data_IF_380786594063
#
_entry.id   IF_380786594063
#
_cell.length_a   1.000
_cell.length_b   1.000
_cell.length_c   1.000
_cell.angle_alpha   90.00
_cell.angle_beta   90.00
_cell.angle_gamma   90.00
#
_symmetry.space_group_name_H-M   'P 1'
#
loop_
_entity.id
_entity.type
_entity.pdbx_description
1 polymer ?
#
# COMPACT_ATOMS: atom_id res chain seq x y z
N UNK A 1 15.47 20.99 8.48
CA UNK A 1 14.27 20.32 9.42
C UNK A 1 12.98 19.80 8.06
N UNK A 2 13.18 20.13 6.44
CA UNK A 2 12.30 19.56 5.67
C UNK A 2 12.45 18.20 5.25
N UNK A 3 13.10 17.57 5.79
CA UNK A 3 13.72 16.19 5.85
C UNK A 3 13.00 15.05 6.60
N UNK A 4 12.30 15.72 7.96
CA UNK A 4 11.54 14.90 8.42
C UNK A 4 9.89 15.08 8.01
N UNK A 5 9.94 16.79 6.97
CA UNK A 5 8.17 16.84 6.79
C UNK A 5 7.92 16.15 5.21
N UNK A 6 8.99 15.63 4.67
CA UNK A 6 9.30 14.68 3.20
C UNK A 6 8.90 13.30 3.49
N UNK A 7 9.71 12.75 5.02
CA UNK A 7 9.41 11.28 5.06
C UNK A 7 7.78 11.23 6.21
N UNK A 8 7.22 11.85 6.54
CA UNK A 8 6.17 12.55 7.08
C UNK A 8 4.94 12.56 5.89
N UNK A 9 4.60 13.31 5.10
CA UNK A 9 4.77 12.81 3.59
C UNK A 9 4.44 11.99 2.98
N UNK A 10 5.60 10.93 2.93
CA UNK A 10 5.30 9.79 2.20
C UNK A 10 4.43 8.66 3.19
N UNK A 11 4.79 8.47 4.23
CA UNK A 11 4.35 7.71 5.22
C UNK A 11 2.45 7.98 5.18
N UNK A 12 2.13 9.11 5.51
CA UNK A 12 0.38 9.30 5.17
C UNK A 12 -0.04 8.79 3.67
N UNK A 13 0.98 9.19 2.67
CA UNK A 13 0.59 8.83 1.25
C UNK A 13 0.01 7.26 1.51
N UNK A 14 1.43 6.70 1.30
CA UNK A 14 1.42 5.04 2.18
C UNK A 14 0.12 4.30 2.33
N UNK A 15 -0.20 5.26 4.10
CA UNK A 15 -1.13 4.38 4.53
C UNK A 15 -2.66 4.98 4.20
N UNK A 16 -2.44 6.22 3.38
CA UNK A 16 -3.97 6.52 2.35
C UNK A 16 -3.76 5.25 1.76
N UNK A 17 -3.02 5.22 0.64
CA UNK A 17 -3.30 3.54 -0.38
C UNK A 17 -3.59 2.74 0.45
N UNK A 18 -3.10 2.12 1.02
CA UNK A 18 -3.27 1.10 2.11
C UNK A 18 -4.76 1.19 2.75
N UNK A 19 -5.45 2.18 3.02
CA UNK A 19 -6.65 2.38 3.73
C UNK A 19 -7.92 2.47 1.88
N UNK A 20 -7.23 3.01 0.89
CA UNK A 20 -8.12 2.60 -0.46
C UNK A 20 -8.48 0.88 -0.68
N UNK A 21 -6.84 0.45 -0.62
CA UNK A 21 -6.77 -1.02 -0.94
C UNK A 21 -7.44 -1.94 -0.42
N UNK A 22 -7.45 -1.27 1.28
CA UNK A 22 -8.61 -2.28 2.48
C UNK A 22 -9.78 -1.79 1.94
N UNK A 23 -10.25 -0.84 1.84
CA UNK A 23 -11.86 -0.55 1.35
C UNK A 23 -12.03 -1.21 0.47
N UNK A 24 -11.50 -1.48 -0.99
CA UNK A 24 -11.58 -2.79 -1.62
C UNK A 24 -11.90 -4.25 -1.68
N UNK A 25 -10.59 -4.53 -0.85
CA UNK A 25 -10.49 -6.04 -0.84
C UNK A 25 -10.89 -6.02 1.01
N UNK A 26 -11.99 -5.39 1.74
CA UNK A 26 -12.36 -5.54 3.17
C UNK A 26 -12.91 -7.42 3.14
N UNK A 27 -13.69 -7.70 2.04
CA UNK A 27 -14.36 -9.02 1.77
C UNK A 27 -13.38 -10.00 1.37
N UNK A 28 -12.04 -9.35 0.86
CA UNK A 28 -11.26 -10.67 0.17
C UNK A 28 -10.50 -11.90 0.74
N UNK A 29 -10.60 -13.34 0.98
CA UNK A 29 -10.48 -13.92 1.49
C UNK A 29 -8.87 -14.09 1.51
N UNK A 30 -8.44 -13.45 0.59
CA UNK A 30 -6.98 -13.35 0.45
C UNK A 30 -5.78 -12.02 0.76
N UNK A 31 -6.68 -11.07 1.45
CA UNK A 31 -6.04 -10.03 2.37
C UNK A 31 -5.68 -10.82 3.09
N UNK A 32 -4.41 -10.44 4.00
CA UNK A 32 -3.91 -10.18 5.17
C UNK A 32 -3.40 -9.03 5.74
N UNK A 33 -3.77 -8.65 6.84
CA UNK A 33 -3.22 -7.21 7.67
C UNK A 33 -2.18 -7.47 8.19
N UNK A 34 -1.12 -7.70 7.61
CA UNK A 34 0.25 -7.34 9.06
C UNK A 34 0.40 -6.39 9.91
N UNK A 35 1.01 -6.40 11.12
CA UNK A 35 1.46 -5.33 11.76
C UNK A 35 1.93 -3.82 11.36
N UNK A 36 1.09 -3.30 10.93
CA UNK A 36 1.25 -1.75 10.48
C UNK A 36 1.15 -1.79 8.78
N UNK A 37 0.63 -2.91 8.43
CA UNK A 37 0.91 -2.98 6.92
C UNK A 37 -0.41 -3.57 6.10
N UNK A 38 -0.50 -3.31 5.34
CA UNK A 38 -1.73 -3.86 4.46
C UNK A 38 -0.97 -5.38 2.98
N UNK A 39 -1.24 -6.12 2.90
CA UNK A 39 -0.98 -6.85 2.32
C UNK A 39 -1.77 -8.12 1.67
N UNK A 40 -2.08 -7.94 0.54
CA UNK A 40 -2.80 -8.87 -0.01
C UNK A 40 -1.84 -10.05 -0.81
N UNK A 41 -2.04 -11.31 -0.23
CA UNK A 41 -0.89 -12.11 -0.41
C UNK A 41 -1.61 -12.79 -1.15
N UNK A 42 -0.82 -12.38 -3.05
CA UNK A 42 -1.24 -13.57 -3.69
C UNK A 42 -0.44 -13.46 -4.95
N UNK A 43 0.17 -14.38 -5.11
CA UNK A 43 0.57 -15.32 -6.30
C UNK A 43 -0.20 -15.34 -7.35
N UNK A 44 -1.61 -14.64 -7.10
CA UNK A 44 -2.44 -14.88 -7.98
C UNK A 44 -3.05 -13.69 -8.52
N UNK A 45 -2.88 -12.40 -9.30
CA UNK A 45 -2.59 -11.14 -9.56
C UNK A 45 -3.77 -10.71 -10.39
N UNK A 46 -5.15 -11.61 -10.37
CA UNK A 46 -6.12 -11.85 -10.99
C UNK A 46 -7.62 -11.50 -10.19
N UNK A 47 -7.40 -11.49 -8.73
CA UNK A 47 -8.42 -10.55 -7.88
C UNK A 47 -8.63 -9.65 -7.71
N UNK A 48 -7.28 -9.13 -8.57
CA UNK A 48 -7.45 -7.64 -7.97
C UNK A 48 -7.67 -6.38 -8.85
N UNK A 49 -8.92 -5.51 -9.03
CA UNK A 49 -9.35 -4.31 -10.18
C UNK A 49 -7.77 -3.59 -10.45
N UNK A 50 -8.09 -3.28 -11.73
CA UNK A 50 -6.60 -2.51 -12.00
C UNK A 50 -6.04 -1.36 -11.29
N UNK A 51 -6.78 -1.07 -10.61
CA UNK A 51 -6.56 0.43 -9.84
C UNK A 51 -5.84 -0.31 -8.47
N UNK A 52 -6.10 -1.32 -7.32
CA UNK A 52 -5.63 -2.21 -6.93
C UNK A 52 -4.01 -2.23 -7.08
N UNK A 53 -3.87 -3.07 -8.11
CA UNK A 53 -2.33 -3.24 -8.40
C UNK A 53 -1.56 -1.87 -8.89
N UNK A 54 -2.11 -0.73 -9.19
CA UNK A 54 -1.72 0.40 -9.21
C UNK A 54 -1.50 0.84 -8.28
N UNK A 55 -1.87 0.64 -7.09
CA UNK A 55 -1.70 1.30 -5.47
C UNK A 55 -0.60 0.66 -4.90
N UNK A 56 -0.96 -0.56 -5.28
CA UNK A 56 0.43 -1.56 -4.61
C UNK A 56 1.70 -1.35 -5.61
N UNK A 57 1.83 -0.82 -6.67
CA UNK A 57 3.04 -0.17 -7.04
C UNK A 57 3.51 0.87 -6.95
N UNK A 58 2.29 2.14 -6.57
CA UNK A 58 2.82 3.24 -5.83
C UNK A 58 3.10 3.32 -4.61
N UNK A 59 2.56 2.28 -3.57
CA UNK A 59 3.20 2.12 -2.47
C UNK A 59 4.74 1.30 -2.27
N UNK A 60 4.25 0.63 -3.33
CA UNK A 60 6.45 -0.12 -3.53
C UNK A 60 7.14 0.94 -3.73
N UNK A 61 6.93 1.93 -4.65
CA UNK A 61 7.70 3.17 -5.37
C UNK A 61 8.35 3.95 -3.81
N UNK A 62 7.16 3.92 -3.31
CA UNK A 62 6.84 5.04 -2.21
C UNK A 62 7.93 4.23 -1.15
N UNK A 63 7.87 3.32 -0.85
CA UNK A 63 8.73 2.64 -0.06
C UNK A 63 10.30 2.49 -0.27
N UNK A 64 10.59 1.86 -1.69
CA UNK A 64 12.30 2.01 -2.50
C UNK A 64 12.68 3.48 -2.37
N UNK A 65 11.95 4.97 -2.74
CA UNK A 65 11.94 6.63 -2.43
C UNK A 65 12.79 6.09 -0.83
N UNK A 66 11.75 5.79 -0.17
CA UNK A 66 11.99 5.97 1.77
C UNK A 66 13.54 4.84 1.96
N UNK A 67 14.34 3.90 1.16
CA UNK A 67 15.24 3.36 1.95
C UNK A 67 16.44 3.96 1.31
N UNK A 68 16.11 4.68 1.32
CA UNK A 68 17.81 5.56 0.56
C UNK A 68 17.42 6.64 1.57
#
# INVERSE_FOLDING_TARGET
SEVLEGKVSIKAQISELENKIAAVCIGCPHVKWYTGFFKCRVDRCQCHSRRVRQWQAEIEKLEEVTDV
#
